data_IF_083864190707
#
_entry.id   IF_083864190707
#
_cell.length_a   1.000
_cell.length_b   1.000
_cell.length_c   1.000
_cell.angle_alpha   90.00
_cell.angle_beta   90.00
_cell.angle_gamma   90.00
#
_symmetry.space_group_name_H-M   'P 1'
#
loop_
_entity.id
_entity.type
_entity.pdbx_description
1 polymer ?
#
# COMPACT_ATOMS: atom_id res chain seq x y z
N UNK A 1 -1.51 5.51 15.92
CA UNK A 1 -2.05 4.03 16.50
C UNK A 1 -1.96 3.29 14.44
N UNK A 2 -0.90 2.41 14.22
CA UNK A 2 -0.74 1.75 12.91
C UNK A 2 -2.79 1.39 12.84
N UNK A 3 -2.11 1.46 11.33
CA UNK A 3 -3.89 0.55 10.66
C UNK A 3 -3.90 -0.82 10.88
N UNK A 4 -5.32 -0.65 11.76
CA UNK A 4 -5.63 -1.87 12.82
C UNK A 4 -5.86 -2.96 11.81
N UNK A 5 -5.43 -4.24 12.36
CA UNK A 5 -5.13 -5.54 11.83
C UNK A 5 -6.74 -5.58 11.28
N UNK A 6 -7.56 -5.40 11.47
CA UNK A 6 -9.43 -5.00 10.80
C UNK A 6 -9.32 -4.42 9.39
N UNK A 7 -8.81 -3.18 9.66
CA UNK A 7 -8.87 -2.22 8.09
C UNK A 7 -7.74 -3.21 6.85
N UNK A 8 -6.76 -4.01 7.33
CA UNK A 8 -6.07 -4.60 6.47
C UNK A 8 -6.80 -5.65 5.81
N UNK A 9 -7.25 -6.66 6.78
CA UNK A 9 -8.68 -7.52 6.42
C UNK A 9 -9.38 -7.13 5.60
N UNK A 10 -10.15 -5.91 5.86
CA UNK A 10 -11.43 -5.06 5.33
C UNK A 10 -10.35 -4.61 3.72
N UNK A 11 -9.52 -4.52 3.22
CA UNK A 11 -8.93 -4.25 2.21
C UNK A 11 -8.56 -5.74 1.24
N UNK A 12 -8.15 -6.68 1.91
CA UNK A 12 -7.80 -7.93 1.14
C UNK A 12 -9.40 -8.78 0.96
N UNK A 13 -9.98 -8.87 1.72
CA UNK A 13 -11.49 -9.48 1.54
C UNK A 13 -12.20 -8.62 0.03
N UNK A 14 -12.33 -6.99 -0.02
CA UNK A 14 -12.36 -6.35 -0.87
C UNK A 14 -11.74 -6.80 -2.34
N UNK A 15 -10.67 -6.84 -2.36
CA UNK A 15 -10.05 -7.49 -3.12
C UNK A 15 -10.30 -8.89 -3.29
N UNK A 16 -9.83 -10.05 -2.71
CA UNK A 16 -10.73 -11.55 -3.12
C UNK A 16 -11.79 -11.47 -3.22
N UNK A 17 -12.36 -10.72 -2.75
CA UNK A 17 -13.97 -10.25 -3.61
C UNK A 17 -14.13 -10.17 -5.54
N UNK A 18 -13.00 -9.25 -5.61
CA UNK A 18 -12.92 -9.48 -7.11
C UNK A 18 -11.57 -10.54 -8.28
N UNK A 19 -11.52 -10.70 -7.07
CA UNK A 19 -10.09 -11.68 -7.81
C UNK A 19 -9.56 -12.67 -6.73
N UNK A 20 -11.41 -14.17 -6.49
CA UNK A 20 -10.87 -15.26 -5.98
C UNK A 20 -9.99 -16.18 -6.20
N UNK A 21 -9.43 -15.97 -7.12
CA UNK A 21 -8.06 -17.09 -7.44
C UNK A 21 -6.90 -16.88 -7.02
N UNK A 22 -6.80 -15.72 -6.15
CA UNK A 22 -5.41 -14.98 -5.77
C UNK A 22 -5.56 -15.29 -4.24
N UNK A 23 -6.82 -15.95 -3.56
CA UNK A 23 -6.91 -16.68 -1.90
C UNK A 23 -5.44 -17.30 -1.92
N UNK A 24 -5.20 -17.82 -2.42
CA UNK A 24 -3.82 -19.25 -2.12
C UNK A 24 -2.54 -18.25 -2.02
N UNK A 25 -2.54 -17.09 -3.22
CA UNK A 25 -1.51 -16.28 -3.16
C UNK A 25 -1.17 -15.70 -2.18
N UNK A 26 -2.30 -15.32 -1.33
CA UNK A 26 -2.75 -14.42 -0.51
C UNK A 26 -2.80 -15.00 1.06
N UNK A 27 -2.87 -16.35 1.41
CA UNK A 27 -3.20 -17.38 2.22
C UNK A 27 -1.86 -16.93 3.53
N UNK A 28 -0.81 -16.44 2.98
CA UNK A 28 0.43 -16.25 4.44
C UNK A 28 -0.44 -15.28 4.80
N UNK A 29 -0.65 -14.09 4.18
CA UNK A 29 -1.17 -13.02 4.29
C UNK A 29 -2.52 -12.90 5.49
N UNK A 30 -3.41 -14.24 5.68
CA UNK A 30 -4.38 -14.00 5.50
C UNK A 30 -4.48 -14.79 7.18
N UNK A 31 -2.83 -15.25 7.41
CA UNK A 31 -2.63 -16.09 8.14
C UNK A 31 -1.97 -15.24 9.13
N UNK A 32 -1.52 -14.86 8.70
CA UNK A 32 -0.70 -13.53 9.74
C UNK A 32 -1.65 -12.65 10.42
N UNK A 33 -2.47 -12.05 9.30
CA UNK A 33 -3.61 -11.40 10.26
C UNK A 33 -4.74 -12.05 10.94
N UNK A 34 -4.33 -13.18 11.45
CA UNK A 34 -5.08 -14.15 12.64
C UNK A 34 -4.01 -14.38 14.09
N UNK A 35 -3.09 -13.69 13.61
CA UNK A 35 -2.34 -13.72 14.66
C UNK A 35 -1.72 -12.64 15.72
N UNK A 36 -2.01 -12.34 16.94
CA UNK A 36 -1.46 -11.40 17.36
C UNK A 36 -0.74 -11.10 17.51
N UNK A 37 -0.39 -10.25 16.25
CA UNK A 37 1.17 -10.08 16.26
C UNK A 37 0.91 -8.93 15.20
N UNK A 38 1.87 -7.48 15.41
CA UNK A 38 1.95 -6.58 14.25
C UNK A 38 2.18 -6.70 12.98
N UNK A 39 1.12 -6.91 11.93
CA UNK A 39 1.21 -7.13 10.81
C UNK A 39 1.96 -5.98 9.94
N UNK A 40 2.57 -5.12 10.24
CA UNK A 40 3.02 -4.18 9.87
C UNK A 40 4.32 -3.61 10.15
N UNK A 41 4.81 -4.34 11.30
CA UNK A 41 5.56 -4.33 11.85
C UNK A 41 6.84 -4.71 11.28
N UNK A 42 8.07 -3.89 10.50
CA UNK A 42 9.17 -4.31 9.74
C UNK A 42 10.05 -5.73 10.70
N UNK A 43 9.66 -5.63 12.13
CA UNK A 43 10.20 -7.28 12.37
C UNK A 43 9.59 -8.44 12.75
N UNK A 44 8.68 -7.97 12.19
CA UNK A 44 7.57 -9.18 12.18
C UNK A 44 7.69 -10.40 10.69
N UNK A 45 7.88 -11.56 11.20
CA UNK A 45 8.25 -12.37 10.76
C UNK A 45 7.19 -13.54 10.24
N UNK A 46 7.20 -13.90 8.81
CA UNK A 46 8.19 -14.19 8.11
C UNK A 46 7.84 -12.84 6.64
N UNK A 47 7.12 -12.51 7.44
CA UNK A 47 6.66 -10.76 6.31
C UNK A 47 5.85 -10.05 7.52
N UNK A 48 5.65 -8.44 6.51
CA UNK A 48 5.08 -7.59 7.31
C UNK A 48 4.24 -6.73 6.16
N UNK A 49 3.16 -6.10 6.33
CA UNK A 49 2.68 -5.44 5.11
C UNK A 49 3.23 -4.25 4.59
N UNK A 50 3.65 -3.53 3.46
CA UNK A 50 3.85 -2.53 2.87
C UNK A 50 2.98 -2.30 2.30
N UNK A 51 3.40 -0.19 1.67
CA UNK A 51 2.75 0.11 0.68
C UNK A 51 3.08 0.84 -0.23
N UNK A 52 2.80 0.43 -1.90
CA UNK A 52 3.14 1.52 -2.82
C UNK A 52 1.55 2.05 -3.54
N UNK A 53 2.50 3.74 -4.44
CA UNK A 53 0.86 4.27 -4.76
C UNK A 53 1.18 4.79 -5.83
N UNK A 54 0.12 4.42 -6.69
CA UNK A 54 0.28 4.48 -7.99
C UNK A 54 -0.25 6.38 -8.10
N UNK A 55 0.66 7.12 -8.55
CA UNK A 55 0.39 8.37 -8.83
C UNK A 55 0.16 8.80 -10.27
N UNK A 56 -0.90 9.12 -10.70
CA UNK A 56 -1.50 8.97 -12.11
C UNK A 56 -1.29 10.64 -12.88
N UNK A 57 -0.84 11.65 -13.06
CA UNK A 57 -0.99 12.82 -13.98
C UNK A 57 -1.93 12.81 -14.66
N UNK A 58 -2.27 14.19 -15.21
CA UNK A 58 -3.70 14.23 -15.67
C UNK A 58 -3.23 14.07 -17.67
N UNK A 59 -2.07 13.75 -17.94
CA UNK A 59 -1.25 13.53 -19.11
C UNK A 59 -1.30 11.74 -18.98
N UNK A 60 -1.96 10.88 -17.86
CA UNK A 60 -1.61 9.66 -18.13
C UNK A 60 -0.26 9.12 -17.56
N UNK A 61 0.61 9.33 -17.52
CA UNK A 61 2.07 9.25 -16.78
C UNK A 61 1.80 8.79 -15.77
N UNK A 62 2.91 7.74 -15.19
CA UNK A 62 2.74 7.14 -13.70
C UNK A 62 4.07 7.82 -13.05
N UNK A 63 3.59 8.19 -11.82
CA UNK A 63 5.31 8.84 -11.55
C UNK A 63 5.86 7.76 -10.45
N UNK A 64 7.20 7.62 -10.79
CA UNK A 64 8.38 7.08 -10.16
C UNK A 64 9.35 7.72 -9.82
N UNK A 65 9.86 7.46 -8.15
CA UNK A 65 10.80 7.96 -7.98
C UNK A 65 12.39 7.17 -8.04
N UNK A 66 13.37 7.74 -8.06
CA UNK A 66 14.57 6.48 -8.35
C UNK A 66 15.28 6.47 -7.22
N UNK A 67 14.87 5.12 -6.83
CA UNK A 67 14.95 4.87 -5.33
C UNK A 67 16.79 4.19 -4.98
N UNK A 68 17.04 5.23 -3.84
CA UNK A 68 18.94 5.24 -4.14
C UNK A 68 19.35 3.85 -3.35
N UNK A 69 18.61 3.47 -2.46
CA UNK A 69 18.69 1.90 -1.40
C UNK A 69 18.56 0.97 -2.53
N UNK A 70 17.87 0.84 -3.39
CA UNK A 70 17.89 -0.46 -4.42
C UNK A 70 19.15 -0.06 -5.49
N UNK A 71 20.06 0.93 -5.58
CA UNK A 71 20.59 1.03 -6.78
C UNK A 71 20.40 1.88 -8.02
N UNK A 72 19.30 2.58 -7.95
CA UNK A 72 18.77 3.69 -8.30
C UNK A 72 17.48 2.87 -9.46
N UNK A 73 16.57 1.60 -9.19
CA UNK A 73 15.93 1.11 -10.05
C UNK A 73 14.74 2.51 -9.65
N UNK A 74 14.01 2.57 -10.50
CA UNK A 74 12.40 3.29 -10.84
C UNK A 74 11.18 2.82 -10.34
N UNK A 75 11.14 3.56 -8.92
CA UNK A 75 9.57 1.93 -8.36
C UNK A 75 8.70 3.19 -8.27
N UNK A 76 7.72 3.07 -7.78
CA UNK A 76 6.38 4.05 -7.34
C UNK A 76 6.88 4.16 -5.85
N UNK A 77 6.13 5.26 -5.32
CA UNK A 77 6.44 6.00 -4.10
C UNK A 77 5.73 5.04 -2.85
N UNK A 78 6.37 4.34 -2.10
CA UNK A 78 6.46 3.51 -0.98
C UNK A 78 7.31 3.21 -0.15
N UNK A 79 6.80 2.18 0.54
CA UNK A 79 7.40 2.07 1.90
C UNK A 79 6.95 1.37 3.18
N UNK A 80 7.47 1.23 4.28
CA UNK A 80 6.44 0.76 5.51
C UNK A 80 5.15 1.27 5.97
N UNK A 81 4.82 0.88 6.47
CA UNK A 81 3.48 1.38 7.62
C UNK A 81 3.76 1.64 8.59
N UNK A 82 4.44 3.15 8.98
CA UNK A 82 4.48 3.69 10.24
C UNK A 82 3.61 3.74 11.82
N UNK A 83 4.34 3.85 12.57
CA UNK A 83 3.20 3.84 14.43
C UNK A 83 2.18 5.05 13.88
N UNK A 84 2.95 6.03 13.21
CA UNK A 84 1.42 7.27 13.16
C UNK A 84 0.87 7.26 11.94
N UNK A 85 0.77 5.83 11.26
CA UNK A 85 -0.30 5.83 9.88
C UNK A 85 -1.36 5.41 10.68
N UNK A 86 -2.60 6.12 10.70
CA UNK A 86 -3.87 5.45 10.86
C UNK A 86 -4.77 4.33 9.94
N UNK A 87 -4.45 4.65 8.78
CA UNK A 87 -4.78 3.87 7.75
C UNK A 87 -3.63 3.35 6.75
N UNK A 88 -4.13 2.65 5.87
CA UNK A 88 -2.79 2.57 4.40
C UNK A 88 -3.10 3.47 3.67
N UNK A 89 -3.92 4.11 3.47
CA UNK A 89 -4.21 5.09 2.79
C UNK A 89 -3.51 6.55 3.48
N UNK A 90 -3.61 6.95 4.87
CA UNK A 90 -2.55 7.68 5.29
C UNK A 90 -1.16 7.36 5.19
N UNK A 91 -0.78 6.24 5.32
CA UNK A 91 0.55 5.43 4.73
C UNK A 91 0.77 6.05 3.36
N UNK A 92 0.08 5.85 2.46
CA UNK A 92 -0.19 6.12 0.91
C UNK A 92 0.34 8.04 0.99
N UNK A 93 -0.52 8.74 1.53
CA UNK A 93 -0.29 10.22 1.33
C UNK A 93 1.26 10.64 1.79
N UNK A 94 1.53 9.74 3.17
CA UNK A 94 2.77 10.50 3.85
C UNK A 94 4.07 9.94 3.13
N UNK A 95 4.06 9.02 2.39
CA UNK A 95 5.60 8.42 1.60
C UNK A 95 5.35 9.44 0.40
N UNK A 96 4.65 9.63 -0.85
CA UNK A 96 4.17 10.79 -1.81
C UNK A 96 4.44 11.86 -1.38
N UNK A 97 4.15 12.51 -0.27
CA UNK A 97 4.67 13.49 0.18
C UNK A 97 6.32 14.05 0.83
N UNK A 98 6.44 12.59 0.91
CA UNK A 98 8.46 12.23 1.68
C UNK A 98 9.26 12.40 0.45
N UNK A 99 8.76 11.40 -0.66
CA UNK A 99 9.54 10.98 -2.02
C UNK A 99 9.45 11.64 -2.81
N UNK A 100 7.75 12.49 -3.22
CA UNK A 100 8.15 13.24 -4.26
C UNK A 100 7.63 15.15 -4.23
N UNK A 101 7.83 15.03 -2.87
CA UNK A 101 7.37 16.43 -2.47
C UNK A 101 6.27 16.81 -2.52
N UNK A 102 5.05 16.17 -3.00
CA UNK A 102 3.78 16.28 -3.67
C UNK A 102 2.97 16.11 -2.17
N UNK A 103 2.25 17.30 -1.51
CA UNK A 103 1.43 16.87 -0.36
C UNK A 103 -0.08 16.47 -0.57
N UNK A 104 -0.23 15.97 0.50
CA UNK A 104 -1.70 15.16 0.21
C UNK A 104 -3.09 15.93 -0.35
N UNK A 105 -3.12 17.32 -0.11
CA UNK A 105 -3.95 17.86 -1.05
C UNK A 105 -4.22 18.73 -2.49
N UNK A 106 -2.92 17.81 -2.89
CA UNK A 106 -2.88 17.90 -4.40
C UNK A 106 -3.06 16.40 -5.19
N UNK A 107 -3.26 15.30 -4.40
CA UNK A 107 -3.91 14.47 -4.80
C UNK A 107 -5.77 14.55 -4.63
N UNK A 108 -6.00 13.39 -5.44
CA UNK A 108 -7.27 12.84 -5.41
C UNK A 108 -7.64 11.15 -5.34
N UNK A 109 -8.24 10.73 -4.80
CA UNK A 109 -8.33 9.27 -4.99
C UNK A 109 -9.21 9.51 -6.44
N UNK A 110 -8.89 8.61 -6.93
CA UNK A 110 -8.92 8.16 -8.68
C UNK A 110 -10.54 7.11 -8.11
N UNK A 111 -11.19 7.61 -8.98
CA UNK A 111 -12.76 6.67 -8.82
C UNK A 111 -11.87 5.27 -9.17
N UNK A 112 -12.30 4.27 -8.38
CA UNK A 112 -12.14 2.32 -9.12
C UNK A 112 -12.92 2.65 -10.56
N UNK A 113 -12.18 2.83 -11.47
CA UNK A 113 -11.91 2.56 -12.87
C UNK A 113 -12.12 1.43 -13.55
N UNK A 114 -13.49 0.88 -13.12
CA UNK A 114 -13.98 -0.52 -14.27
C UNK A 114 -13.15 -0.18 -15.35
N UNK A 115 -11.87 -0.19 -15.70
CA UNK A 115 -11.35 -0.37 -16.93
C UNK A 115 -12.33 -1.44 -17.44
N UNK A 116 -13.13 -1.54 -17.99
CA UNK A 116 -13.59 -2.05 -19.29
C UNK A 116 -12.58 -1.41 -20.51
N UNK A 117 -11.38 -2.45 -20.45
CA UNK A 117 -10.90 -2.31 -22.00
C UNK A 117 -11.74 -3.52 -22.38
#
# INVERSE_FOLDING_TARGET
MPPSPSGIRKTVETYLARHPNERDALAGLLDALERPVDATGRKTLPGHVTRSTVVIGGDRRVLHIRHRATGGLLLAPGGHVEPGDRTLLAAALREVAEEAGIPPGALCLTPQTRLGW
#
